data_IF_049835321370
#
_entry.id   IF_049835321370
#
_cell.length_a   1.000
_cell.length_b   1.000
_cell.length_c   1.000
_cell.angle_alpha   90.00
_cell.angle_beta   90.00
_cell.angle_gamma   90.00
#
_symmetry.space_group_name_H-M   'P 1'
#
loop_
_entity.id
_entity.type
_entity.pdbx_description
1 polymer ?
#
# COMPACT_ATOMS: atom_id res chain seq x y z
N UNK A 1 -9.70 -11.07 -0.55
CA UNK A 1 -8.89 -11.50 -0.21
C UNK A 1 -8.46 -10.56 0.63
N UNK A 2 -7.56 -11.62 1.70
CA UNK A 2 -7.18 -10.05 3.23
C UNK A 2 -8.05 -10.87 4.04
N UNK A 3 -7.99 -10.10 5.40
CA UNK A 3 -9.02 -10.51 6.30
C UNK A 3 -10.38 -10.50 6.21
N UNK A 4 -10.60 -11.36 6.05
CA UNK A 4 -12.13 -12.11 6.76
C UNK A 4 -12.93 -11.20 7.40
N UNK A 5 -12.42 -11.82 9.03
CA UNK A 5 -12.80 -11.01 10.01
C UNK A 5 -11.61 -11.51 11.16
N UNK A 6 -11.72 -10.57 12.26
CA UNK A 6 -10.61 -10.59 13.72
C UNK A 6 -10.44 -9.20 13.61
N UNK A 7 -9.88 -8.63 14.93
CA UNK A 7 -9.83 -7.08 15.21
C UNK A 7 -8.15 -6.94 14.40
N UNK A 8 -7.71 -5.83 13.73
CA UNK A 8 -6.53 -5.38 13.65
C UNK A 8 -5.43 -5.19 14.51
N UNK A 9 -5.55 -5.14 15.90
CA UNK A 9 -4.91 -4.88 16.89
C UNK A 9 -4.93 -6.07 18.17
N UNK A 10 -5.75 -6.96 17.53
CA UNK A 10 -5.38 -8.09 18.24
C UNK A 10 -3.97 -8.83 18.03
N UNK A 11 -3.16 -9.21 18.89
CA UNK A 11 -1.39 -10.01 18.33
C UNK A 11 -2.60 -11.49 17.91
N UNK A 12 -1.70 -11.92 17.04
CA UNK A 12 -1.65 -13.24 16.68
C UNK A 12 -0.48 -13.97 17.18
N UNK A 13 -0.19 -14.96 18.18
CA UNK A 13 1.26 -14.90 18.61
C UNK A 13 1.08 -16.89 18.02
N UNK A 14 0.12 -17.40 17.63
CA UNK A 14 -0.05 -18.82 16.80
C UNK A 14 -0.62 -18.59 15.90
N UNK A 15 0.18 -18.99 14.58
CA UNK A 15 -0.90 -18.81 13.59
C UNK A 15 -0.69 -20.11 12.66
N UNK A 16 -2.25 -20.55 12.04
CA UNK A 16 -2.28 -21.76 11.59
C UNK A 16 -2.14 -21.74 10.07
N UNK A 17 -1.79 -22.29 8.81
CA UNK A 17 -1.58 -22.34 7.32
C UNK A 17 -2.47 -23.76 7.00
N UNK A 18 -3.25 -22.97 6.19
CA UNK A 18 -4.00 -24.51 5.22
C UNK A 18 -4.31 -23.82 3.80
N UNK A 19 -4.44 -24.55 2.85
CA UNK A 19 -5.43 -24.46 1.92
C UNK A 19 -6.43 -24.06 1.78
N UNK A 20 -7.00 -24.91 2.47
CA UNK A 20 -8.86 -24.80 2.01
C UNK A 20 -9.11 -24.28 3.92
N UNK A 21 -10.57 -23.63 4.22
CA UNK A 21 -11.16 -23.30 5.18
C UNK A 21 -12.36 -24.01 5.31
N UNK A 22 -11.87 -25.76 6.11
CA UNK A 22 -12.32 -26.45 6.27
C UNK A 22 -13.20 -26.57 7.67
N UNK A 23 -14.25 -27.49 7.75
CA UNK A 23 -14.95 -27.83 9.82
C UNK A 23 -13.57 -28.56 9.72
N UNK A 24 -12.78 -29.25 9.40
CA UNK A 24 -11.92 -30.33 9.85
C UNK A 24 -10.63 -29.76 9.92
N UNK A 25 -10.36 -28.39 9.53
CA UNK A 25 -8.66 -27.28 9.34
C UNK A 25 -9.37 -26.54 10.46
N UNK A 26 -10.55 -26.06 10.83
CA UNK A 26 -10.93 -25.15 12.10
C UNK A 26 -10.96 -25.88 12.97
N UNK A 27 -11.19 -26.96 12.96
CA UNK A 27 -11.55 -28.19 14.35
C UNK A 27 -10.02 -28.35 14.69
N UNK A 28 -8.79 -28.90 13.82
CA UNK A 28 -7.29 -28.68 13.92
C UNK A 28 -6.92 -27.50 14.34
N UNK A 29 -6.93 -25.98 14.04
CA UNK A 29 -6.54 -24.77 14.09
C UNK A 29 -7.24 -24.66 15.89
N UNK A 30 -8.25 -24.98 16.10
CA UNK A 30 -8.79 -24.70 17.25
C UNK A 30 -7.83 -25.90 18.64
N UNK A 31 -7.94 -27.04 18.30
CA UNK A 31 -7.44 -27.88 18.89
C UNK A 31 -5.72 -27.39 19.42
N UNK A 32 -5.14 -27.09 18.37
CA UNK A 32 -3.55 -26.12 18.29
C UNK A 32 -3.61 -24.74 19.08
N UNK A 33 -4.62 -24.16 19.40
CA UNK A 33 -4.77 -22.90 19.91
C UNK A 33 -4.00 -22.34 19.12
N UNK A 34 -4.44 -21.90 17.53
CA UNK A 34 -3.94 -21.00 16.88
C UNK A 34 -5.55 -20.01 17.01
N UNK A 35 -4.51 -18.92 17.20
CA UNK A 35 -5.31 -16.90 16.98
C UNK A 35 -5.57 -16.92 15.91
N UNK A 36 -4.94 -17.06 14.56
CA UNK A 36 -4.86 -16.38 13.60
C UNK A 36 -5.31 -17.91 12.42
N UNK A 37 -6.11 -18.09 11.51
CA UNK A 37 -6.03 -18.90 10.37
C UNK A 37 -5.48 -18.74 8.66
N UNK A 38 -4.63 -19.03 8.27
CA UNK A 38 -4.27 -18.53 6.99
C UNK A 38 -4.71 -19.41 5.92
N UNK A 39 -5.35 -19.28 4.95
CA UNK A 39 -5.54 -19.79 3.82
C UNK A 39 -5.70 -18.81 2.61
N UNK A 40 -5.28 -20.34 1.72
CA UNK A 40 -5.39 -19.91 0.26
C UNK A 40 -6.32 -19.15 -0.37
N UNK A 41 -7.60 -20.68 -0.39
CA UNK A 41 -8.32 -19.88 -0.99
C UNK A 41 -9.55 -19.70 0.28
N UNK A 42 -10.52 -18.53 -0.28
CA UNK A 42 -11.28 -17.60 0.63
C UNK A 42 -12.70 -18.19 1.03
N UNK A 43 -12.80 -18.48 1.96
CA UNK A 43 -14.19 -19.10 2.66
C UNK A 43 -15.68 -18.64 1.85
N UNK A 44 -15.11 -17.25 1.60
CA UNK A 44 -16.30 -16.03 1.29
C UNK A 44 -16.05 -15.44 0.01
N UNK A 45 -16.21 -16.09 -0.81
CA UNK A 45 -15.29 -15.43 -2.42
C UNK A 45 -16.29 -14.61 -3.31
N UNK A 46 -17.71 -14.40 -2.74
CA UNK A 46 -18.78 -13.75 -2.96
C UNK A 46 -19.34 -13.30 -1.48
N UNK A 47 -20.01 -12.09 -1.97
CA UNK A 47 -20.51 -11.31 -1.00
C UNK A 47 -22.01 -12.27 -0.70
N UNK A 48 -22.07 -12.13 1.00
CA UNK A 48 -23.18 -12.79 1.92
C UNK A 48 -24.19 -11.83 2.32
N UNK A 49 -25.37 -11.68 2.50
CA UNK A 49 -26.16 -11.60 3.26
C UNK A 49 -26.70 -12.09 4.72
N UNK A 50 -26.14 -12.83 4.55
CA UNK A 50 -26.30 -14.07 6.21
C UNK A 50 -25.65 -14.93 6.18
N UNK A 51 -25.01 -15.16 7.12
CA UNK A 51 -24.30 -16.02 8.11
C UNK A 51 -25.15 -17.11 8.51
N UNK A 52 -25.87 -17.94 8.54
CA UNK A 52 -26.90 -18.67 9.70
C UNK A 52 -25.64 -19.91 9.70
N UNK A 53 -25.69 -20.51 10.70
CA UNK A 53 -25.10 -21.52 11.77
C UNK A 53 -25.66 -22.46 11.67
N UNK A 54 -26.44 -23.18 10.86
CA UNK A 54 -26.88 -24.15 10.30
C UNK A 54 -26.43 -24.32 8.65
N UNK A 55 -26.10 -23.30 8.25
CA UNK A 55 -25.14 -23.36 6.67
C UNK A 55 -23.71 -23.97 7.11
N UNK A 56 -23.38 -24.81 5.91
CA UNK A 56 -21.97 -25.07 6.34
C UNK A 56 -21.15 -24.34 6.57
N UNK A 57 -20.68 -23.05 5.33
CA UNK A 57 -19.82 -21.92 5.77
C UNK A 57 -20.33 -21.14 7.25
N UNK A 58 -21.34 -20.56 7.31
CA UNK A 58 -21.97 -20.07 8.26
C UNK A 58 -21.63 -20.51 9.58
N UNK A 59 -21.65 -22.07 9.72
CA UNK A 59 -21.15 -23.43 10.99
C UNK A 59 -19.62 -22.61 10.97
N UNK A 60 -18.67 -22.97 10.32
CA UNK A 60 -17.29 -22.66 10.17
C UNK A 60 -17.51 -20.37 10.59
N UNK A 61 -17.70 -19.98 10.24
CA UNK A 61 -18.16 -18.69 10.84
C UNK A 61 -18.16 -18.74 12.22
N UNK A 62 -19.05 -19.32 12.52
CA UNK A 62 -19.49 -19.27 13.97
C UNK A 62 -18.79 -19.71 14.75
N UNK A 63 -18.40 -20.68 14.20
CA UNK A 63 -16.82 -21.55 15.12
C UNK A 63 -15.65 -20.90 15.44
N UNK A 64 -15.58 -20.06 14.24
CA UNK A 64 -13.87 -19.40 14.18
C UNK A 64 -13.99 -18.56 15.24
N UNK A 65 -15.21 -17.26 15.23
CA UNK A 65 -15.64 -15.88 15.79
C UNK A 65 -15.82 -16.58 17.45
N UNK A 66 -16.41 -17.91 17.31
CA UNK A 66 -16.61 -17.97 19.17
C UNK A 66 -14.91 -18.78 20.08
N UNK A 67 -14.54 -19.27 18.80
CA UNK A 67 -12.82 -19.39 19.39
C UNK A 67 -12.02 -18.53 19.07
N UNK A 68 -12.08 -16.91 19.20
CA UNK A 68 -11.37 -15.56 18.78
C UNK A 68 -10.39 -16.11 17.21
N UNK A 69 -10.79 -16.86 16.56
CA UNK A 69 -9.43 -17.11 15.42
C UNK A 69 -9.71 -15.91 14.36
N UNK A 70 -9.24 -15.34 14.04
CA UNK A 70 -9.18 -14.54 13.19
C UNK A 70 -8.96 -15.31 11.60
N UNK A 71 -9.52 -15.13 10.41
CA UNK A 71 -9.54 -15.92 9.29
C UNK A 71 -8.86 -15.05 8.59
N UNK A 72 -7.79 -15.08 7.54
CA UNK A 72 -7.18 -14.01 6.39
C UNK A 72 -6.64 -15.38 5.03
N UNK A 73 -7.50 -14.54 3.91
CA UNK A 73 -7.17 -15.33 2.96
C UNK A 73 -6.22 -14.68 1.87
N UNK A 74 -5.01 -15.61 1.80
CA UNK A 74 -3.75 -15.13 0.81
C UNK A 74 -4.36 -15.74 -0.52
N UNK A 75 -4.96 -15.08 -1.26
CA UNK A 75 -5.29 -15.63 -2.90
C UNK A 75 -4.48 -15.25 -4.07
N UNK A 76 -4.71 -14.34 -4.99
CA UNK A 76 -4.32 -13.82 -5.98
C UNK A 76 -3.17 -12.86 -5.39
N UNK A 77 -3.24 -11.86 -4.38
CA UNK A 77 -1.73 -11.58 -3.62
C UNK A 77 -0.83 -12.43 -3.54
N UNK A 78 -0.69 -13.74 -2.84
CA UNK A 78 -0.01 -14.54 -2.94
C UNK A 78 0.71 -15.57 -4.02
N UNK A 79 0.32 -15.51 -4.98
CA UNK A 79 -0.16 -16.00 -6.58
C UNK A 79 0.73 -15.17 -7.22
N UNK A 80 0.47 -13.36 -7.04
CA UNK A 80 1.33 -12.95 -7.78
C UNK A 80 2.43 -12.33 -7.01
N UNK A 81 2.59 -12.61 -5.50
CA UNK A 81 3.98 -11.91 -5.00
C UNK A 81 5.53 -13.08 -5.63
N UNK A 82 6.52 -12.40 -4.98
CA UNK A 82 7.68 -13.03 -5.83
C UNK A 82 8.94 -12.68 -4.60
N UNK A 83 9.37 -13.68 -3.69
CA UNK A 83 9.22 -14.63 -4.11
C UNK A 83 8.19 -15.17 -3.76
N UNK A 84 6.56 -16.17 -4.37
CA UNK A 84 6.00 -16.64 -3.90
C UNK A 84 5.49 -17.63 -4.34
N UNK A 85 3.81 -18.53 -4.24
CA UNK A 85 3.40 -19.57 -4.12
C UNK A 85 4.13 -20.48 -5.36
N UNK A 86 3.74 -19.50 -6.33
CA UNK A 86 4.18 -20.05 -8.01
C UNK A 86 5.34 -20.18 -7.55
N UNK A 87 6.65 -19.94 -7.49
CA UNK A 87 8.21 -19.89 -7.77
C UNK A 87 8.08 -21.10 -6.61
N UNK A 88 7.68 -21.31 -5.44
CA UNK A 88 7.98 -22.48 -4.50
C UNK A 88 7.16 -23.86 -4.91
N UNK A 89 6.19 -23.59 -5.93
CA UNK A 89 5.88 -24.95 -6.99
C UNK A 89 6.73 -24.68 -7.83
N UNK A 90 7.16 -23.81 -8.62
CA UNK A 90 8.48 -24.22 -9.62
C UNK A 90 9.50 -25.27 -8.99
N UNK A 91 9.95 -24.89 -8.27
CA UNK A 91 11.52 -25.27 -7.46
C UNK A 91 10.64 -26.38 -6.99
N UNK A 92 9.61 -27.01 -6.46
CA UNK A 92 9.66 -28.53 -6.09
C UNK A 92 8.70 -29.42 -7.10
N UNK A 93 8.90 -28.93 -8.49
CA UNK A 93 9.09 -29.74 -10.10
C UNK A 93 10.42 -29.23 -10.48
N UNK A 94 11.44 -29.14 -9.78
CA UNK A 94 12.73 -28.86 -10.91
C UNK A 94 12.20 -27.80 -11.66
N UNK A 95 11.44 -26.89 -12.11
CA UNK A 95 11.79 -25.83 -12.74
C UNK A 95 12.05 -24.80 -12.40
N UNK A 96 13.00 -24.40 -13.09
CA UNK A 96 13.31 -22.81 -12.59
C UNK A 96 12.55 -22.18 -12.96
N UNK A 97 12.02 -21.00 -12.23
CA UNK A 97 11.20 -20.09 -12.58
C UNK A 97 11.68 -18.81 -13.55
N UNK A 98 11.25 -18.66 -14.46
CA UNK A 98 11.41 -17.64 -15.88
C UNK A 98 10.67 -16.29 -15.51
N UNK A 99 10.37 -15.76 -16.75
CA UNK A 99 9.53 -14.26 -16.45
C UNK A 99 7.67 -14.93 -16.53
N UNK A 100 7.36 -14.19 -16.00
CA UNK A 100 5.62 -13.72 -15.52
C UNK A 100 4.97 -14.15 -17.06
N UNK A 101 4.02 -14.92 -17.23
CA UNK A 101 3.23 -14.91 -18.38
C UNK A 101 2.31 -13.31 -18.70
N UNK A 102 2.27 -13.42 -17.11
CA UNK A 102 1.63 -11.44 -17.08
C UNK A 102 2.50 -10.75 -16.55
N UNK A 103 3.15 -10.11 -16.38
CA UNK A 103 4.06 -9.50 -15.71
C UNK A 103 2.99 -8.05 -15.13
N UNK A 104 3.14 -7.84 -14.13
CA UNK A 104 2.46 -7.07 -13.49
C UNK A 104 3.33 -5.51 -13.96
N UNK A 105 3.27 -4.58 -14.46
CA UNK A 105 3.92 -3.47 -14.45
C UNK A 105 4.45 -2.97 -13.61
N UNK A 106 5.49 -2.93 -13.43
CA UNK A 106 6.36 -2.32 -12.46
C UNK A 106 6.82 -0.86 -13.10
N UNK A 107 5.60 -0.31 -12.78
CA UNK A 107 5.74 1.31 -13.57
C UNK A 107 6.21 1.90 -13.07
N UNK A 108 7.39 3.05 -13.06
CA UNK A 108 7.58 4.28 -12.30
C UNK A 108 6.82 5.09 -12.62
N UNK A 109 6.73 6.37 -11.89
CA UNK A 109 6.30 7.68 -11.54
C UNK A 109 7.05 8.45 -11.35
N UNK A 110 7.03 9.47 -12.52
CA UNK A 110 8.10 10.94 -12.74
C UNK A 110 6.75 11.74 -11.46
N UNK A 111 7.24 12.27 -10.37
CA UNK A 111 6.68 13.06 -9.72
C UNK A 111 7.31 14.48 -9.97
N UNK A 112 6.64 15.49 -10.06
CA UNK A 112 7.14 17.13 -9.69
C UNK A 112 5.98 17.66 -8.61
N UNK A 113 6.89 18.70 -7.47
CA UNK A 113 6.46 19.64 -6.66
C UNK A 113 6.88 20.96 -6.36
N UNK A 114 6.47 21.96 -6.58
CA UNK A 114 7.33 22.93 -5.82
C UNK A 114 7.33 23.47 -4.07
N UNK A 115 7.77 24.14 -3.91
CA UNK A 115 7.94 23.97 -2.11
C UNK A 115 8.96 25.69 -1.99
N UNK A 116 8.93 26.64 -1.04
CA UNK A 116 9.58 27.46 -0.69
C UNK A 116 10.58 27.28 -0.16
N UNK A 117 12.16 27.38 -0.60
CA UNK A 117 13.51 27.06 -0.67
C UNK A 117 13.56 26.70 0.97
N UNK A 118 13.53 27.15 1.74
CA UNK A 118 13.60 27.09 3.01
C UNK A 118 13.23 25.38 3.88
N UNK A 119 11.78 24.71 2.96
CA UNK A 119 11.00 23.88 3.38
C UNK A 119 11.45 22.96 2.65
N UNK A 120 12.31 22.85 1.81
CA UNK A 120 12.42 21.62 0.46
C UNK A 120 13.50 20.38 1.44
N UNK A 121 14.21 21.15 2.11
CA UNK A 121 15.48 19.71 2.79
C UNK A 121 14.10 18.71 3.81
N UNK A 122 12.99 19.36 4.31
CA UNK A 122 12.13 18.30 5.47
C UNK A 122 11.54 17.72 4.38
N UNK A 123 10.75 18.54 3.09
CA UNK A 123 9.57 18.04 2.16
C UNK A 123 10.62 16.53 1.67
N UNK A 124 12.16 16.64 1.30
CA UNK A 124 12.23 16.20 0.04
C UNK A 124 13.06 15.00 1.09
N UNK A 125 12.87 15.07 2.33
CA UNK A 125 13.74 13.96 3.59
C UNK A 125 12.26 13.06 3.45
N UNK A 126 11.29 13.97 3.66
CA UNK A 126 10.05 12.76 4.05
C UNK A 126 9.75 12.28 2.56
N UNK A 127 9.71 12.42 1.53
CA UNK A 127 9.51 11.98 0.19
C UNK A 127 10.48 10.47 0.10
N UNK A 128 11.73 11.16 0.09
CA UNK A 128 13.12 10.00 0.04
C UNK A 128 12.56 8.74 1.22
N UNK A 129 12.33 9.11 2.58
CA UNK A 129 11.68 8.18 3.43
C UNK A 129 10.80 7.09 3.23
N UNK A 130 9.82 7.97 2.32
CA UNK A 130 8.69 7.22 1.53
C UNK A 130 8.85 6.29 0.09
N UNK A 131 10.13 6.17 -0.45
CA UNK A 131 10.58 5.67 -1.23
C UNK A 131 10.63 6.90 -2.90
N UNK A 132 10.84 7.83 -2.49
CA UNK A 132 10.92 8.73 -3.76
C UNK A 132 12.44 8.82 -4.22
N UNK A 133 12.86 9.30 -5.21
CA UNK A 133 14.17 9.08 -5.41
C UNK A 133 14.49 7.39 -5.89
N UNK A 134 14.01 6.62 -5.52
CA UNK A 134 14.96 5.48 -5.84
C UNK A 134 15.03 4.93 -7.49
N UNK A 135 15.64 4.62 -8.03
CA UNK A 135 16.25 4.12 -9.58
C UNK A 135 17.40 3.40 -9.54
N UNK A 136 17.37 1.84 -9.22
CA UNK A 136 18.66 1.10 -9.95
C UNK A 136 18.93 1.06 -8.46
N UNK A 137 20.29 1.11 -8.73
CA UNK A 137 20.75 1.43 -7.47
C UNK A 137 20.88 3.15 -6.70
N UNK A 138 20.74 3.28 -6.86
CA UNK A 138 20.67 4.81 -6.77
C UNK A 138 19.30 5.88 -5.71
N UNK A 139 19.33 6.24 -4.66
CA UNK A 139 18.14 6.53 -3.86
C UNK A 139 18.44 7.97 -3.97
N UNK A 140 17.31 8.73 -3.24
CA UNK A 140 17.38 9.98 -3.16
C UNK A 140 17.74 10.92 -4.50
N UNK A 141 17.10 10.11 -5.54
CA UNK A 141 17.62 11.02 -6.71
C UNK A 141 16.56 12.07 -7.08
N UNK A 142 16.86 13.15 -7.88
CA UNK A 142 16.31 14.13 -7.76
C UNK A 142 16.65 14.99 -8.70
N UNK A 143 16.19 16.48 -9.26
CA UNK A 143 16.66 17.39 -9.82
C UNK A 143 15.70 18.30 -9.16
N UNK A 144 16.53 19.75 -9.23
CA UNK A 144 15.94 20.78 -8.38
C UNK A 144 15.98 22.23 -9.43
N UNK A 145 14.84 22.77 -10.03
CA UNK A 145 14.76 23.78 -10.83
C UNK A 145 14.54 25.37 -9.73
N UNK A 146 15.17 26.52 -9.70
CA UNK A 146 14.38 27.69 -9.13
C UNK A 146 13.23 28.14 -9.84
N UNK A 147 12.26 28.56 -9.62
CA UNK A 147 10.87 29.01 -9.89
C UNK A 147 10.26 29.72 -9.20
N UNK A 148 9.49 30.79 -9.83
CA UNK A 148 8.58 31.69 -8.99
C UNK A 148 7.27 31.32 -9.14
N UNK A 149 6.52 30.96 -8.04
CA UNK A 149 5.64 30.85 -7.89
C UNK A 149 4.59 32.34 -7.69
N UNK A 150 2.94 32.37 -8.05
CA UNK A 150 2.08 32.88 -7.58
C UNK A 150 1.07 32.30 -7.48
N UNK A 151 0.29 32.84 -6.52
CA UNK A 151 -1.18 32.61 -6.12
C UNK A 151 -1.83 33.71 -5.56
N UNK A 152 -3.18 33.57 -5.13
CA UNK A 152 -3.89 34.55 -4.65
C UNK A 152 -4.96 33.57 -3.82
N UNK A 153 -4.65 33.43 -2.33
CA UNK A 153 -5.44 33.70 -1.71
C UNK A 153 -6.85 34.13 -1.37
N UNK A 154 -7.80 32.98 -1.64
CA UNK A 154 -9.53 33.71 -1.31
C UNK A 154 -10.01 33.71 0.32
N UNK A 155 -10.93 34.17 0.37
CA UNK A 155 -12.06 34.08 1.28
C UNK A 155 -12.12 32.30 2.20
N UNK A 156 -11.73 32.36 2.89
CA UNK A 156 -11.62 30.75 3.45
C UNK A 156 -10.21 30.16 3.32
N UNK A 157 -9.12 30.70 2.55
CA UNK A 157 -7.67 30.12 2.78
C UNK A 157 -6.96 30.34 3.94
N UNK A 158 -6.37 29.55 4.47
CA UNK A 158 -5.26 29.65 5.72
C UNK A 158 -3.70 29.67 5.14
N UNK A 159 -3.35 31.11 4.70
CA UNK A 159 -2.11 30.56 3.45
C UNK A 159 -0.98 30.76 4.67
N UNK A 160 0.16 30.07 4.20
CA UNK A 160 1.90 30.07 4.64
C UNK A 160 2.30 30.93 4.20
N UNK A 161 2.11 31.53 3.41
CA UNK A 161 2.61 32.82 2.81
C UNK A 161 1.75 33.85 2.19
N UNK A 162 1.90 35.31 2.38
CA UNK A 162 0.74 35.97 1.44
C UNK A 162 -0.13 36.23 2.77
N UNK A 163 -1.21 37.02 2.35
CA UNK A 163 -2.31 37.51 2.82
C UNK A 163 -3.75 37.22 1.87
N UNK A 164 -4.83 37.34 2.75
CA UNK A 164 -6.30 36.61 1.84
C UNK A 164 -6.57 38.14 0.90
N UNK A 165 -7.02 38.05 -0.48
CA UNK A 165 -7.49 39.25 -1.36
C UNK A 165 -5.94 39.55 -1.95
N UNK A 166 -4.42 39.42 -1.29
CA UNK A 166 -3.96 39.90 -2.45
C UNK A 166 -2.79 38.82 -2.97
N UNK A 167 -2.27 39.24 -4.19
CA UNK A 167 -1.74 38.58 -4.87
C UNK A 167 -0.10 38.23 -4.78
N UNK A 168 0.44 37.11 -4.23
CA UNK A 168 1.63 36.71 -3.58
C UNK A 168 2.27 35.92 -4.52
N UNK A 169 3.82 36.38 -4.61
CA UNK A 169 4.87 36.02 -5.24
C UNK A 169 5.91 35.43 -4.55
N UNK A 170 6.02 34.27 -4.47
CA UNK A 170 7.27 33.56 -4.13
C UNK A 170 8.02 32.59 -4.77
N UNK A 171 9.71 32.91 -4.17
CA UNK A 171 10.45 32.42 -4.54
C UNK A 171 10.61 30.20 -4.53
N UNK A 172 10.24 29.82 -5.07
CA UNK A 172 10.78 28.05 -5.02
C UNK A 172 11.32 27.26 -5.43
N UNK A 173 11.38 26.14 -5.12
CA UNK A 173 12.28 25.09 -5.69
C UNK A 173 10.91 24.13 -6.27
N UNK A 174 11.22 23.95 -7.45
CA UNK A 174 10.72 22.80 -8.43
C UNK A 174 11.47 21.31 -8.04
N UNK A 175 10.70 20.68 -7.51
CA UNK A 175 11.58 19.15 -7.15
C UNK A 175 11.47 18.12 -8.18
N UNK A 176 11.86 17.51 -9.39
CA UNK A 176 11.57 16.37 -10.16
C UNK A 176 12.29 15.30 -9.24
N UNK A 177 11.66 14.32 -9.42
CA UNK A 177 12.27 12.24 -8.94
C UNK A 177 10.95 11.57 -9.98
N UNK A 178 11.81 10.24 -10.02
CA UNK A 178 10.88 9.35 -10.20
C UNK A 178 11.14 8.04 -8.75
N UNK A 179 9.95 7.40 -9.19
CA UNK A 179 9.89 6.82 -7.90
C UNK A 179 8.92 4.88 -8.58
N UNK A 180 9.32 3.74 -8.03
CA UNK A 180 8.51 3.05 -8.19
C UNK A 180 6.92 3.16 -8.13
N UNK A 181 5.81 2.84 -8.95
CA UNK A 181 4.48 3.63 -8.96
C UNK A 181 3.77 2.56 -7.95
N UNK A 182 4.05 1.40 -6.89
CA UNK A 182 3.81 0.67 -5.86
C UNK A 182 3.56 1.68 -4.49
N UNK A 183 4.91 2.55 -4.83
CA UNK A 183 4.89 3.69 -3.78
C UNK A 183 3.94 4.90 -3.96
N UNK A 184 3.47 4.91 -4.99
CA UNK A 184 2.45 6.40 -5.23
C UNK A 184 1.38 7.07 -4.22
N UNK A 185 0.90 5.84 -3.26
CA UNK A 185 0.28 6.61 -2.28
C UNK A 185 1.01 6.82 -0.99
N UNK A 186 2.19 6.24 -0.36
CA UNK A 186 2.87 6.46 0.72
C UNK A 186 3.81 8.12 0.11
N UNK A 187 4.11 8.00 -0.97
CA UNK A 187 4.92 8.97 -1.35
C UNK A 187 3.80 10.72 -1.41
N UNK A 188 2.92 10.46 -2.04
CA UNK A 188 1.81 11.69 -1.88
C UNK A 188 1.43 11.60 -0.72
N UNK A 189 1.00 10.34 0.44
CA UNK A 189 0.72 11.23 2.15
C UNK A 189 1.64 11.63 2.60
N UNK A 190 3.05 11.51 2.03
CA UNK A 190 4.14 11.97 2.86
C UNK A 190 4.36 13.39 2.19
N UNK A 191 4.29 13.55 0.79
CA UNK A 191 4.21 15.05 0.58
C UNK A 191 3.25 16.18 1.20
N UNK A 192 2.09 15.57 0.67
CA UNK A 192 0.95 16.22 1.86
C UNK A 192 1.13 16.42 3.04
N UNK A 193 1.61 15.57 3.87
CA UNK A 193 1.73 15.83 5.05
C UNK A 193 3.20 16.70 5.62
N UNK A 194 4.28 16.90 5.10
CA UNK A 194 5.70 17.47 5.05
C UNK A 194 5.39 18.69 4.41
N UNK A 195 4.68 18.69 3.73
CA UNK A 195 4.31 20.21 2.66
C UNK A 195 3.92 21.95 3.77
N UNK A 196 4.81 22.84 3.97
CA UNK A 196 4.17 24.02 3.98
C UNK A 196 2.97 24.46 3.73
N UNK A 197 2.54 24.21 2.62
CA UNK A 197 1.16 24.83 1.86
C UNK A 197 -0.26 23.74 2.88
N UNK A 198 -1.15 24.35 2.73
CA UNK A 198 -2.46 23.64 2.64
C UNK A 198 -2.63 22.44 1.39
N UNK A 199 -2.86 23.54 0.42
CA UNK A 199 -2.79 22.70 -1.07
C UNK A 199 -1.68 22.63 -1.84
N UNK A 200 -0.63 21.69 -1.72
CA UNK A 200 0.06 21.95 -2.31
C UNK A 200 0.23 21.93 -4.21
N UNK A 201 1.22 22.25 -4.80
CA UNK A 201 0.77 22.04 -6.53
C UNK A 201 2.00 21.00 -6.30
N UNK A 202 1.62 19.65 -6.90
CA UNK A 202 2.39 18.76 -7.45
C UNK A 202 1.57 17.99 -8.52
N UNK A 203 2.14 17.10 -9.33
CA UNK A 203 2.05 16.52 -10.18
C UNK A 203 2.70 14.64 -10.16
N UNK A 204 2.13 13.62 -10.76
CA UNK A 204 2.40 12.54 -11.05
C UNK A 204 2.30 11.99 -12.02
N UNK A 205 3.23 11.48 -13.05
CA UNK A 205 2.85 11.24 -14.38
C UNK A 205 3.54 9.49 -14.44
N UNK A 206 2.57 8.65 -15.05
CA UNK A 206 3.29 7.56 -15.12
C UNK A 206 4.13 7.07 -16.15
N UNK A 207 5.37 6.74 -16.07
CA UNK A 207 6.27 6.93 -17.20
C UNK A 207 6.20 5.60 -18.13
N UNK A 208 6.21 5.45 -18.94
CA UNK A 208 6.97 3.96 -19.94
C UNK A 208 8.54 3.76 -20.09
N UNK A 209 8.94 3.76 -18.77
CA UNK A 209 10.48 3.76 -18.64
C UNK A 209 10.61 1.95 -18.55
N UNK A 210 11.63 1.37 -18.95
CA UNK A 210 11.68 0.18 -18.91
C UNK A 210 12.06 -0.13 -17.91
#
# INVERSE_FOLDING_TARGET
VGRTWGAPAEPANKVAFALDCTDAVVDAAIEQGAQMLVVHHPLLLRGVTAVPANSPKGRIVHKLIRHGIALFAAHTNADSARPGVNDRLAELLGITPGAALRPIPSGTDKWGFTVPLNDAPTVKSAIFSAGGGAQGDYEQACFEFSVTGQFLPTEGANPHLGAVGEVETVEEVRIEFVAPAAKREAIRAALIKAHPYEEPAYDCVETSLP
#
